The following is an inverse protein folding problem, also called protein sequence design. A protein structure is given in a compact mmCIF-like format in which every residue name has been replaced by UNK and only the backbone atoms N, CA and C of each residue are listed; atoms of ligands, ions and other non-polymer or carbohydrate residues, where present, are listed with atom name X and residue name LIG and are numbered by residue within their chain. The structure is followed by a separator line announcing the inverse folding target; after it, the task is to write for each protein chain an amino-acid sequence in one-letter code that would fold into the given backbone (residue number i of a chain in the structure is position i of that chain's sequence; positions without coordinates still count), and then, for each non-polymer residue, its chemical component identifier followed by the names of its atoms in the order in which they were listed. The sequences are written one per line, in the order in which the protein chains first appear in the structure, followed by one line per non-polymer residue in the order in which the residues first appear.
data_IF_748284508186
#
_entry.id   IF_748284508186
#
_cell.length_a   1.000
_cell.length_b   1.000
_cell.length_c   1.000
_cell.angle_alpha   90.00
_cell.angle_beta   90.00
_cell.angle_gamma   90.00
#
_symmetry.space_group_name_H-M   'P 1'
#
loop_
_entity.id
_entity.type
_entity.pdbx_description
1 polymer ?
#
# COMPACT_ATOMS: atom_id res chain seq x y z
N UNK A 1 -17.33 -17.09 2.64
CA UNK A 1 -16.93 -18.72 2.11
C UNK A 1 -15.87 -19.75 1.76
N UNK A 2 -16.36 -20.73 3.26
CA UNK A 2 -15.42 -21.16 3.69
C UNK A 2 -14.27 -22.09 2.57
N UNK A 3 -14.77 -22.39 1.39
CA UNK A 3 -14.26 -22.93 0.49
C UNK A 3 -12.78 -21.69 0.34
N UNK A 4 -13.20 -20.52 0.27
CA UNK A 4 -11.88 -19.40 0.12
C UNK A 4 -10.93 -19.50 1.31
N UNK A 5 -11.56 -19.86 2.19
CA UNK A 5 -10.84 -19.51 3.91
C UNK A 5 -9.79 -20.87 3.80
N UNK A 6 -10.42 -21.85 3.41
CA UNK A 6 -9.54 -23.19 3.19
C UNK A 6 -8.70 -23.26 2.04
N UNK A 7 -8.49 -22.62 1.19
CA UNK A 7 -7.87 -22.40 -0.13
C UNK A 7 -6.35 -21.27 0.26
N UNK A 8 -7.34 -20.47 1.34
CA UNK A 8 -6.56 -19.13 1.80
C UNK A 8 -5.01 -19.85 2.25
N UNK A 9 -5.71 -21.25 3.33
CA UNK A 9 -4.61 -21.58 4.27
C UNK A 9 -3.84 -22.51 3.26
N UNK A 10 -4.03 -23.38 2.18
CA UNK A 10 -3.11 -23.99 1.78
C UNK A 10 -2.15 -22.90 0.56
N UNK A 11 -0.73 -23.52 1.05
CA UNK A 11 0.26 -23.04 -0.11
C UNK A 11 -0.36 -22.92 -1.65
N UNK A 12 0.55 -21.83 -2.06
CA UNK A 12 0.41 -21.67 -3.50
C UNK A 12 -0.85 -21.57 -4.39
N UNK A 13 -2.21 -21.92 -3.56
CA UNK A 13 -3.67 -22.22 -4.32
C UNK A 13 -3.50 -20.68 -4.49
N UNK A 14 -3.57 -19.82 -4.15
CA UNK A 14 -3.68 -17.95 -4.76
C UNK A 14 -2.63 -17.81 -5.67
N UNK A 15 -1.76 -18.41 -6.39
CA UNK A 15 -0.77 -17.97 -6.92
C UNK A 15 -1.06 -18.89 -8.46
N UNK A 16 -1.65 -19.75 -7.98
CA UNK A 16 -1.74 -20.80 -9.44
C UNK A 16 -3.31 -20.23 -9.26
N UNK A 17 -4.10 -19.42 -9.02
CA UNK A 17 -4.90 -19.62 -9.55
C UNK A 17 -5.00 -18.12 -10.90
N UNK A 18 -3.52 -17.25 -9.62
CA UNK A 18 -3.60 -15.73 -10.41
C UNK A 18 -3.20 -16.33 -11.77
N UNK A 19 -2.25 -17.43 -11.82
CA UNK A 19 -1.14 -17.69 -13.05
C UNK A 19 -2.31 -18.28 -14.21
N UNK A 20 -3.46 -18.90 -13.78
CA UNK A 20 -4.34 -19.26 -14.57
C UNK A 20 -5.15 -18.33 -15.08
N UNK A 21 -5.44 -17.26 -14.09
CA UNK A 21 -6.31 -16.81 -14.79
C UNK A 21 -6.01 -15.94 -15.83
N UNK A 22 -6.64 -15.41 -16.95
CA UNK A 22 -6.62 -14.67 -18.32
C UNK A 22 -6.71 -13.32 -17.84
N UNK A 23 -5.38 -12.81 -17.73
CA UNK A 23 -4.61 -11.56 -17.36
C UNK A 23 -5.61 -10.08 -17.64
N UNK A 24 -6.95 -10.37 -19.00
CA UNK A 24 -7.57 -9.67 -19.59
C UNK A 24 -9.06 -9.90 -18.50
N UNK A 25 -9.50 -11.07 -17.85
CA UNK A 25 -10.40 -10.69 -16.63
C UNK A 25 -10.32 -9.94 -15.36
N UNK A 26 -11.15 -8.52 -15.63
CA UNK A 26 -11.24 -8.29 -14.74
C UNK A 26 -11.36 -8.47 -13.17
N UNK A 27 -10.60 -8.10 -12.15
CA UNK A 27 -11.57 -8.69 -10.98
C UNK A 27 -12.56 -7.91 -10.38
N UNK A 28 -13.82 -8.94 -9.99
CA UNK A 28 -15.06 -8.32 -9.48
C UNK A 28 -15.05 -7.70 -8.12
N UNK A 29 -13.64 -7.67 -7.61
CA UNK A 29 -13.82 -6.52 -6.46
C UNK A 29 -13.61 -5.17 -7.17
N UNK A 30 -13.68 -4.41 -5.89
CA UNK A 30 -13.52 -3.12 -6.35
C UNK A 30 -11.75 -2.80 -6.08
N UNK A 31 -10.84 -3.48 -5.81
CA UNK A 31 -9.69 -3.24 -5.59
C UNK A 31 -9.12 -3.76 -7.29
N UNK A 32 -8.96 -2.96 -8.02
CA UNK A 32 -8.85 -2.98 -9.36
C UNK A 32 -7.11 -2.23 -9.74
N UNK A 33 -6.38 -2.48 -10.27
CA UNK A 33 -4.75 -1.69 -10.78
C UNK A 33 -4.69 -1.91 -12.30
N UNK A 34 -5.94 -2.22 -12.92
CA UNK A 34 -5.60 -2.77 -14.57
C UNK A 34 -5.30 -1.29 -15.23
N UNK A 35 -5.85 -0.17 -15.01
CA UNK A 35 -5.62 1.54 -15.24
C UNK A 35 -4.06 1.25 -15.45
N UNK A 36 -3.50 1.40 -13.95
CA UNK A 36 -2.26 1.68 -13.86
C UNK A 36 -1.30 1.00 -14.65
N UNK A 37 -1.68 -0.58 -14.30
CA UNK A 37 -0.76 -1.53 -15.41
C UNK A 37 -0.60 -1.52 -16.79
N UNK A 38 -1.47 -0.78 -17.58
CA UNK A 38 -1.78 -0.65 -18.72
C UNK A 38 -0.92 0.95 -19.17
N UNK A 39 -1.30 2.19 -18.13
CA UNK A 39 -0.30 3.35 -17.88
C UNK A 39 0.56 3.34 -17.95
N UNK A 40 1.64 3.00 -16.85
CA UNK A 40 3.07 2.55 -16.22
C UNK A 40 3.79 2.58 -17.12
N UNK A 41 3.81 1.76 -17.77
CA UNK A 41 5.13 1.86 -18.71
C UNK A 41 5.58 2.92 -19.85
N UNK A 42 3.96 3.70 -19.60
CA UNK A 42 4.13 4.85 -21.33
C UNK A 42 5.34 5.87 -20.32
N UNK A 43 4.68 6.54 -18.69
CA UNK A 43 5.03 7.21 -18.17
C UNK A 43 6.65 6.63 -17.69
N UNK A 44 6.78 5.51 -17.79
CA UNK A 44 7.98 5.01 -17.09
C UNK A 44 9.39 6.16 -18.29
N UNK A 45 8.76 5.14 -19.58
CA UNK A 45 9.50 5.45 -21.12
C UNK A 45 9.97 7.11 -20.87
N UNK A 46 8.86 8.02 -20.35
CA UNK A 46 8.61 9.57 -20.28
C UNK A 46 9.88 9.68 -19.13
N UNK A 47 9.90 9.20 -18.18
CA UNK A 47 10.27 9.85 -16.65
C UNK A 47 12.07 9.15 -16.91
N UNK A 48 12.35 8.28 -17.37
CA UNK A 48 13.79 7.88 -17.54
C UNK A 48 14.96 8.59 -17.67
N UNK A 49 14.61 9.58 -19.16
CA UNK A 49 15.12 10.42 -19.57
C UNK A 49 15.68 11.70 -18.70
N UNK A 50 15.05 11.41 -17.76
CA UNK A 50 14.96 12.69 -16.19
C UNK A 50 16.14 12.23 -15.40
N UNK A 51 15.69 11.19 -15.13
CA UNK A 51 16.45 10.39 -14.06
C UNK A 51 17.56 10.09 -14.04
N UNK A 52 17.90 9.63 -15.12
CA UNK A 52 19.26 9.52 -16.02
C UNK A 52 20.16 10.80 -15.73
N UNK A 53 19.43 12.02 -15.42
CA UNK A 53 20.34 12.87 -15.62
C UNK A 53 20.18 13.67 -14.38
N UNK A 54 19.41 13.17 -13.31
CA UNK A 54 19.06 14.06 -12.09
C UNK A 54 19.75 13.91 -11.33
N UNK A 55 20.55 14.84 -10.64
CA UNK A 55 21.29 14.98 -9.21
C UNK A 55 20.83 13.88 -8.16
N UNK A 56 21.44 13.62 -7.25
CA UNK A 56 20.77 12.83 -6.27
C UNK A 56 20.14 13.48 -5.08
N UNK A 57 18.78 13.00 -4.84
CA UNK A 57 17.77 13.67 -3.68
C UNK A 57 17.59 13.03 -2.46
N UNK A 58 16.62 13.42 -2.12
CA UNK A 58 16.28 12.85 -0.70
C UNK A 58 15.96 11.15 -0.96
N UNK A 59 15.49 10.64 0.49
CA UNK A 59 14.42 9.31 0.42
C UNK A 59 13.69 9.94 0.82
N UNK A 60 12.60 8.92 -0.01
CA UNK A 60 10.99 9.65 0.03
C UNK A 60 9.95 7.97 0.07
N UNK A 61 8.98 7.92 1.59
CA UNK A 61 8.60 6.95 1.44
C UNK A 61 7.11 7.35 1.39
N UNK A 62 5.98 6.60 0.14
CA UNK A 62 4.78 6.87 0.14
C UNK A 62 4.40 5.31 0.91
N UNK A 63 3.09 5.78 1.43
CA UNK A 63 2.70 4.62 2.41
C UNK A 63 0.79 4.91 1.67
N UNK A 64 0.62 3.71 0.99
CA UNK A 64 -0.56 3.74 0.18
C UNK A 64 -1.10 2.18 -0.01
N UNK A 65 -2.60 2.28 0.59
CA UNK A 65 -3.63 1.14 0.96
C UNK A 65 -4.58 1.41 0.15
N UNK A 66 -5.49 1.99 -0.45
CA UNK A 66 -6.06 2.02 -1.22
C UNK A 66 -6.00 2.13 -2.88
N UNK A 67 -6.61 1.07 -3.65
CA UNK A 67 -6.37 1.09 -4.75
C UNK A 67 -5.64 2.76 -5.65
N UNK A 68 -6.71 3.43 -5.51
CA UNK A 68 -6.65 4.62 -6.25
C UNK A 68 -5.62 5.51 -5.64
N UNK A 69 -4.91 5.20 -4.08
CA UNK A 69 -3.91 5.64 -3.68
C UNK A 69 -2.76 5.14 -3.89
N UNK A 70 -2.45 4.38 -4.14
CA UNK A 70 -1.46 3.60 -4.64
C UNK A 70 -1.24 3.95 -6.06
N UNK A 71 -2.28 3.55 -7.14
CA UNK A 71 -2.20 4.55 -8.49
C UNK A 71 -0.83 6.13 -7.94
N UNK A 72 -2.16 6.95 -7.51
CA UNK A 72 -1.69 8.33 -7.26
C UNK A 72 -0.32 8.43 -6.34
N UNK A 73 0.59 6.87 -5.84
CA UNK A 73 1.72 7.28 -4.95
C UNK A 73 2.51 6.71 -6.10
N UNK A 74 1.90 6.01 -7.39
CA UNK A 74 2.78 5.62 -7.90
C UNK A 74 3.26 6.11 -9.14
N UNK A 75 2.51 7.32 -9.86
CA UNK A 75 2.85 8.42 -10.84
C UNK A 75 3.51 9.55 -9.79
N UNK A 76 3.57 9.93 -8.69
CA UNK A 76 4.03 10.73 -7.92
C UNK A 76 5.76 9.83 -7.26
N UNK A 77 5.35 8.60 -7.13
CA UNK A 77 6.90 8.49 -6.79
C UNK A 77 7.95 8.18 -7.79
N UNK A 78 7.12 7.82 -9.35
CA UNK A 78 8.11 7.85 -10.54
C UNK A 78 8.24 9.30 -11.12
N UNK A 79 7.44 10.22 -10.68
CA UNK A 79 7.99 11.89 -10.78
C UNK A 79 8.63 12.35 -10.17
N UNK A 80 8.85 12.23 -8.47
CA UNK A 80 9.89 11.94 -7.68
C UNK A 80 11.34 11.17 -8.19
N UNK A 81 11.04 10.13 -8.40
CA UNK A 81 12.48 9.31 -9.10
C UNK A 81 12.86 10.10 -10.09
N UNK A 82 12.10 10.55 -10.83
CA UNK A 82 12.93 10.96 -12.31
C UNK A 82 13.39 12.51 -11.68
N UNK A 83 12.91 13.29 -10.89
CA UNK A 83 13.56 14.26 -9.84
C UNK A 83 15.18 13.70 -9.62
N UNK A 84 15.91 12.83 -9.34
CA UNK A 84 16.41 12.15 -8.57
C UNK A 84 16.41 11.51 -6.66
N UNK A 85 14.96 11.58 -6.67
CA UNK A 85 14.60 10.97 -5.59
C UNK A 85 15.01 9.36 -5.05
N UNK A 86 15.30 9.41 -4.32
CA UNK A 86 15.08 7.33 -3.78
C UNK A 86 13.87 7.49 -3.32
N UNK A 87 12.77 6.30 -4.41
CA UNK A 87 11.84 6.47 -3.59
C UNK A 87 11.01 5.12 -3.45
N UNK A 88 10.48 5.08 -2.80
CA UNK A 88 10.14 3.87 -1.94
C UNK A 88 8.29 3.85 -2.09
N UNK A 89 7.72 2.75 -2.58
CA UNK A 89 6.07 2.55 -2.15
C UNK A 89 5.80 1.33 -1.54
N UNK A 90 5.73 1.48 -0.33
CA UNK A 90 5.02 0.82 0.54
C UNK A 90 3.47 0.68 0.25
N UNK A 91 2.95 -0.65 0.10
CA UNK A 91 1.80 -0.73 0.03
C UNK A 91 0.95 -1.94 0.75
N UNK A 92 0.02 -1.60 1.10
CA UNK A 92 -0.74 -2.55 1.73
C UNK A 92 -2.36 -2.56 1.23
N UNK A 93 -2.61 -3.19 0.59
CA UNK A 93 -3.73 -3.68 -0.77
C UNK A 93 -4.84 -3.78 0.29
N UNK A 94 -5.56 -3.43 1.04
CA UNK A 94 -6.82 -3.46 1.66
C UNK A 94 -7.96 -2.28 0.98
N UNK A 95 -8.81 -2.56 1.10
CA UNK A 95 -9.85 -1.85 0.36
C UNK A 95 -11.28 -1.38 0.85
N UNK A 96 -11.17 -2.21 2.51
CA UNK A 96 -12.10 -2.28 3.45
C UNK A 96 -11.50 -2.20 4.90
N UNK A 97 -10.74 -1.49 5.44
CA UNK A 97 -10.21 -2.01 6.81
C UNK A 97 -11.34 -2.36 7.78
N UNK A 98 -12.51 -2.49 8.15
CA UNK A 98 -13.39 -2.85 8.39
C UNK A 98 -14.25 -4.27 8.29
N UNK A 99 -13.91 -4.64 7.65
CA UNK A 99 -14.09 -6.25 6.73
C UNK A 99 -12.63 -7.23 6.54
N UNK A 100 -13.16 -8.26 7.12
CA UNK A 100 -11.95 -9.38 7.15
C UNK A 100 -11.82 -9.59 6.01
N UNK A 101 -10.88 -9.70 5.54
CA UNK A 101 -10.86 -10.37 3.73
C UNK A 101 -10.37 -12.17 4.27
N UNK A 102 -11.12 -12.90 3.55
CA UNK A 102 -10.44 -14.07 3.61
C UNK A 102 -8.67 -14.08 2.66
N UNK A 103 -7.66 -15.10 3.25
CA UNK A 103 -6.56 -14.75 3.50
C UNK A 103 -5.86 -15.33 1.48
N UNK A 104 -7.39 -15.68 0.92
CA UNK A 104 -6.78 -16.04 -0.77
C UNK A 104 -7.34 -14.83 -1.35
N UNK A 105 -7.89 -13.98 -0.70
CA UNK A 105 -8.40 -12.81 -1.62
C UNK A 105 -7.07 -11.84 -1.53
N UNK A 106 -6.72 -11.76 -0.12
CA UNK A 106 -5.48 -11.09 0.39
C UNK A 106 -4.59 -11.74 -0.40
N UNK A 107 -4.25 -12.46 -0.80
CA UNK A 107 -2.92 -12.96 -1.87
C UNK A 107 -2.88 -12.65 -2.99
N UNK A 108 -4.18 -12.99 -3.46
CA UNK A 108 -4.34 -12.37 -4.58
C UNK A 108 -4.29 -10.69 -5.32
N UNK A 109 -4.99 -9.91 -4.04
CA UNK A 109 -4.56 -8.63 -4.20
C UNK A 109 -3.44 -8.04 -3.93
N UNK A 110 -2.25 -8.99 -3.30
CA UNK A 110 -0.43 -8.53 -2.94
C UNK A 110 -0.57 -9.13 -4.46
N UNK A 111 -0.33 -10.19 -5.19
CA UNK A 111 -0.17 -10.25 -6.64
C UNK A 111 0.01 -9.67 -7.60
N UNK A 112 -1.58 -9.45 -7.84
CA UNK A 112 -2.10 -8.01 -8.38
C UNK A 112 -1.50 -7.07 -8.41
N UNK A 113 -1.00 -6.06 -7.10
CA UNK A 113 -0.16 -5.14 -6.61
C UNK A 113 1.08 -5.36 -7.35
N UNK A 114 1.83 -6.52 -7.23
CA UNK A 114 3.00 -6.75 -7.52
C UNK A 114 3.43 -6.61 -9.62
N UNK A 115 2.65 -7.32 -9.64
CA UNK A 115 2.03 -7.05 -11.02
C UNK A 115 2.16 -5.96 -11.51
N UNK A 116 1.43 -5.47 -11.43
CA UNK A 116 1.08 -3.65 -11.23
C UNK A 116 1.73 -2.72 -10.93
N UNK A 117 3.01 -3.07 -10.68
CA UNK A 117 4.02 -2.18 -9.70
C UNK A 117 5.16 -2.73 -10.22
N UNK A 118 5.57 -4.23 -10.84
CA UNK A 118 7.27 -4.49 -11.25
C UNK A 118 7.73 -3.79 -12.36
N UNK A 119 6.72 -2.45 -12.88
CA UNK A 119 7.47 -2.05 -14.12
C UNK A 119 8.19 -0.88 -13.42
N UNK A 120 7.63 -0.51 -12.44
CA UNK A 120 8.45 0.93 -11.55
C UNK A 120 10.10 0.10 -10.98
N UNK A 121 10.46 -1.33 -10.65
CA UNK A 121 11.77 -1.00 -10.12
C UNK A 121 12.43 -0.60 -10.29
N UNK A 122 13.01 -0.21 -12.05
CA UNK A 122 14.32 0.18 -11.88
C UNK A 122 14.53 1.80 -11.71
N UNK A 123 13.35 2.44 -11.01
CA UNK A 123 13.34 3.86 -10.51
C UNK A 123 12.74 3.96 -9.36
N UNK A 124 11.64 2.93 -8.96
CA UNK A 124 10.71 3.07 -7.70
C UNK A 124 10.88 1.88 -6.94
N UNK A 125 11.21 1.65 -5.71
CA UNK A 125 11.18 0.49 -5.04
C UNK A 125 10.30 -0.23 -4.85
N UNK A 126 9.29 -1.52 -4.81
CA UNK A 126 7.95 -1.49 -4.33
C UNK A 126 8.48 -2.35 -3.24
N UNK A 127 7.50 -2.31 -1.94
CA UNK A 127 7.55 -2.87 -1.05
C UNK A 127 5.97 -3.10 -0.61
N UNK A 128 5.54 -4.58 -0.38
CA UNK A 128 4.47 -5.23 0.25
C UNK A 128 4.68 -5.09 1.96
N UNK A 129 4.00 -5.02 2.70
CA UNK A 129 3.92 -4.46 3.85
C UNK A 129 3.31 -5.39 4.84
N UNK A 130 3.01 -6.60 3.91
CA UNK A 130 2.63 -7.96 4.08
C UNK A 130 3.76 -8.50 3.72
N UNK A 131 4.71 -8.78 2.97
CA UNK A 131 5.79 -9.46 2.68
C UNK A 131 6.79 -8.77 4.22
N UNK A 132 6.81 -7.74 4.50
CA UNK A 132 7.58 -7.40 5.65
C UNK A 132 7.26 -8.47 6.76
N UNK A 133 5.69 -8.24 7.37
CA UNK A 133 5.47 -9.24 8.46
C UNK A 133 5.62 -10.39 8.37
N UNK A 134 5.79 -11.01 7.01
CA UNK A 134 6.57 -12.59 6.70
C UNK A 134 7.80 -13.27 6.75
N UNK A 135 8.50 -11.94 6.72
CA UNK A 135 10.08 -12.17 6.89
C UNK A 135 10.32 -11.88 8.50
N UNK A 136 9.94 -10.88 9.19
CA UNK A 136 10.09 -11.10 10.29
C UNK A 136 9.26 -11.90 11.30
N UNK A 137 10.65 -12.62 11.31
CA UNK A 137 10.08 -14.12 12.53
C UNK A 137 10.07 -13.06 13.91
N UNK A 138 9.45 -12.29 13.99
CA UNK A 138 8.45 -11.61 15.40
C UNK A 138 7.76 -12.65 15.64
N UNK A 139 8.78 -13.44 16.92
CA UNK A 139 7.71 -14.16 17.32
C UNK A 139 6.20 -13.33 17.71
N UNK A 140 4.63 -14.28 17.39
CA UNK A 140 3.76 -13.48 17.86
C UNK A 140 3.89 -13.34 19.47
N UNK A 141 4.78 -12.53 20.16
CA UNK A 141 4.44 -11.73 21.78
C UNK A 141 3.27 -10.89 20.96
N UNK A 142 2.40 -11.31 21.58
CA UNK A 142 0.83 -10.01 21.53
C UNK A 142 1.39 -8.73 20.69
N UNK A 143 0.98 -8.29 19.89
CA UNK A 143 1.07 -6.54 20.03
C UNK A 143 0.24 -6.09 21.44
N UNK A 144 1.36 -6.11 22.10
CA UNK A 144 0.47 -5.38 23.35
C UNK A 144 0.29 -4.34 23.02
N UNK A 145 -0.89 -3.76 23.00
CA UNK A 145 -1.72 -2.40 22.78
C UNK A 145 -1.01 -1.34 24.05
N UNK A 146 -0.06 -0.88 22.96
CA UNK A 146 0.47 0.49 23.79
C UNK A 146 -0.58 1.58 24.28
N UNK A 147 -0.24 1.50 25.42
CA UNK A 147 -1.57 2.58 25.86
C UNK A 147 -0.82 4.44 25.54
N UNK A 148 -1.89 4.93 25.24
CA UNK A 148 -1.12 6.01 24.81
C UNK A 148 -0.60 6.90 25.85
N UNK A 149 -1.05 6.41 27.33
CA UNK A 149 -0.11 7.24 28.31
C UNK A 149 0.83 6.48 28.36
N UNK A 150 1.14 5.08 27.84
CA UNK A 150 2.63 4.71 27.87
C UNK A 150 3.84 5.20 26.76
N UNK A 151 3.10 6.33 25.85
CA UNK A 151 3.87 6.89 25.09
C UNK A 151 5.12 8.10 25.18
N UNK A 152 6.18 8.34 24.74
CA UNK A 152 6.30 9.44 24.92
C UNK A 152 5.88 11.00 24.77
N UNK A 153 5.83 11.81 25.29
CA UNK A 153 4.57 13.38 25.80
C UNK A 153 4.98 13.62 24.47
N UNK A 154 5.73 13.54 24.06
CA UNK A 154 5.93 14.51 22.29
C UNK A 154 5.01 13.54 21.72
N UNK A 155 4.96 12.14 21.50
CA UNK A 155 3.92 11.18 20.52
C UNK A 155 2.95 11.64 21.05
N UNK A 156 2.69 11.73 21.86
CA UNK A 156 0.96 11.74 22.50
C UNK A 156 0.48 13.01 22.01
N UNK A 157 1.16 14.27 22.20
CA UNK A 157 0.86 15.32 21.66
C UNK A 157 0.59 15.44 19.95
N UNK A 158 1.89 14.80 19.00
CA UNK A 158 1.62 14.59 17.63
C UNK A 158 0.08 13.55 17.49
N UNK A 159 -0.19 12.41 18.19
CA UNK A 159 -1.01 11.62 17.87
C UNK A 159 -2.47 12.44 18.17
N UNK A 160 -2.80 13.37 19.29
CA UNK A 160 -3.66 14.41 19.75
C UNK A 160 -4.18 15.27 18.37
N UNK A 161 -3.12 15.69 17.81
CA UNK A 161 -2.78 16.95 16.88
C UNK A 161 -3.35 16.42 15.29
N UNK A 162 -3.14 15.35 15.31
CA UNK A 162 -3.66 14.71 13.91
C UNK A 162 -4.87 13.74 14.00
N UNK A 163 -5.28 13.45 14.87
CA UNK A 163 -6.73 13.40 15.32
C UNK A 163 -7.69 14.18 15.51
N UNK A 164 -7.15 15.20 15.84
CA UNK A 164 -8.16 16.76 15.60
C UNK A 164 -8.21 16.78 14.42
N UNK A 165 -6.53 16.49 13.41
CA UNK A 165 -7.21 17.72 12.22
C UNK A 165 -8.87 16.79 11.95
N UNK A 166 -8.03 15.39 11.88
CA UNK A 166 -8.98 14.38 11.01
C UNK A 166 -10.37 13.74 11.57
N UNK A 167 -10.60 14.35 12.72
CA UNK A 167 -12.16 14.62 13.05
C UNK A 167 -12.50 15.85 12.36
N UNK A 168 -11.75 17.16 12.63
CA UNK A 168 -11.98 17.95 12.00
C UNK A 168 -12.77 18.08 10.50
N UNK A 169 -11.81 17.74 9.87
CA UNK A 169 -11.99 17.38 7.75
C UNK A 169 -13.07 15.93 8.22
N UNK A 170 -12.98 14.99 8.67
CA UNK A 170 -14.12 14.16 8.73
C UNK A 170 -15.40 14.67 8.68
N UNK A 171 -15.90 15.55 9.73
CA UNK A 171 -16.70 16.69 10.47
C UNK A 171 -17.36 17.64 9.66
N UNK A 172 -16.39 17.86 8.44
CA UNK A 172 -16.70 19.39 8.16
C UNK A 172 -16.55 20.24 9.06
N UNK A 173 -16.25 20.50 10.26
CA UNK A 173 -16.42 21.48 11.47
C UNK A 173 -14.87 21.95 12.33
N UNK A 174 -14.87 23.16 12.59
CA UNK A 174 -13.63 24.30 12.00
C UNK A 174 -13.35 23.70 14.02
N UNK A 175 -14.33 23.46 14.68
CA UNK A 175 -14.27 22.73 16.32
C UNK A 175 -14.86 21.91 16.63
N UNK A 176 -13.89 20.40 17.15
CA UNK A 176 -14.80 19.55 17.60
C UNK A 176 -14.07 19.14 19.12
N UNK A 177 -14.88 18.96 19.66
CA UNK A 177 -14.56 18.72 21.25
C UNK A 177 -13.82 16.62 21.00
N UNK A 178 -12.99 16.83 22.08
CA UNK A 178 -12.47 15.24 21.88
C UNK A 178 -12.78 14.31 22.84
N UNK A 179 -13.62 15.14 23.01
CA UNK A 179 -14.23 14.24 24.67
C UNK A 179 -15.62 13.53 24.63
N UNK A 180 -16.08 13.94 23.38
CA UNK A 180 -17.32 13.65 22.88
C UNK A 180 -17.11 12.33 22.11
#
# INVERSE_FOLDING_TARGET
NPLREFLGDLPLTAEIDWMLRSKNRPRKDHYNLMRLQTSLPAAMDAVRPFAQNAKSGKKVLFFATLHYWIEQSAYLGLVLAGMGHDVTLLTLPYSEWHKEKDKFTQRQRILHTHDALKVLSPLVKHVSMLDIQSSSRVSHGTLRAVKHADLPEKIQQDIKEVSLWDAQYTLMREEVDMND
#
